data_IF_303918610628
#
_entry.id   IF_303918610628
#
_cell.length_a   1.000
_cell.length_b   1.000
_cell.length_c   1.000
_cell.angle_alpha   90.00
_cell.angle_beta   90.00
_cell.angle_gamma   90.00
#
_symmetry.space_group_name_H-M   'P 1'
#
loop_
_entity.id
_entity.type
_entity.pdbx_description
1 polymer ?
#
# COMPACT_ATOMS: atom_id res chain seq x y z
N UNK A 1 1.17 6.16 -0.17
CA UNK A 1 2.78 7.17 -0.51
C UNK A 1 2.16 7.16 -2.26
N UNK A 2 1.15 6.21 -3.40
CA UNK A 2 1.30 6.04 -4.57
C UNK A 2 -0.12 7.67 -4.90
N UNK A 3 -0.74 7.90 -3.71
CA UNK A 3 -1.95 8.55 -4.28
C UNK A 3 -2.35 9.90 -3.19
N UNK A 4 -1.71 10.01 -2.11
CA UNK A 4 -0.89 11.29 -1.36
C UNK A 4 0.02 11.83 -1.93
N UNK A 5 -0.43 12.90 -2.27
CA UNK A 5 0.35 13.95 -2.87
C UNK A 5 1.19 14.80 -1.59
N UNK A 6 2.24 14.43 -2.00
CA UNK A 6 3.87 14.87 -0.99
C UNK A 6 2.99 15.75 0.40
N UNK A 7 2.40 16.76 -0.23
CA UNK A 7 1.97 17.37 1.44
C UNK A 7 1.25 17.22 1.96
N UNK A 8 0.20 15.96 1.59
CA UNK A 8 -0.72 15.27 2.42
C UNK A 8 0.26 14.71 3.98
N UNK A 9 1.72 13.81 3.29
CA UNK A 9 2.18 12.94 4.22
C UNK A 9 2.80 14.25 5.48
N UNK A 10 3.66 14.91 5.05
CA UNK A 10 4.00 16.36 5.64
C UNK A 10 2.85 16.85 6.53
N UNK A 11 1.68 16.59 6.55
CA UNK A 11 0.78 17.23 7.25
C UNK A 11 0.37 16.09 8.42
N UNK A 12 0.84 14.96 7.86
CA UNK A 12 0.80 13.94 9.33
C UNK A 12 1.74 13.68 9.78
N UNK A 13 2.92 14.30 9.13
CA UNK A 13 4.29 14.41 10.44
C UNK A 13 4.02 15.56 11.14
N UNK A 14 3.40 16.80 10.95
CA UNK A 14 3.19 17.86 12.21
C UNK A 14 2.31 17.41 12.89
N UNK A 15 1.15 16.04 12.49
CA UNK A 15 0.35 16.14 13.23
C UNK A 15 0.95 14.78 14.14
N UNK A 16 1.83 13.89 14.15
CA UNK A 16 2.19 12.93 15.29
C UNK A 16 3.45 13.21 15.73
N UNK A 17 4.02 15.04 15.59
CA UNK A 17 4.71 15.66 16.57
C UNK A 17 4.09 16.14 17.71
N UNK A 18 3.64 16.94 17.49
CA UNK A 18 2.84 17.79 18.63
C UNK A 18 0.93 17.73 18.48
N UNK A 19 0.61 16.70 17.90
CA UNK A 19 -0.93 16.41 18.15
C UNK A 19 -1.60 17.49 17.30
N UNK A 20 -1.41 18.15 16.59
CA UNK A 20 -2.04 19.72 16.04
C UNK A 20 -1.45 19.68 14.67
N UNK A 21 -2.78 20.57 14.32
CA UNK A 21 -2.38 20.77 12.87
C UNK A 21 -3.56 22.28 12.59
N UNK A 22 -2.78 23.06 11.91
CA UNK A 22 -3.10 24.61 12.01
C UNK A 22 -3.27 24.65 10.26
N UNK A 23 -4.62 25.25 10.03
CA UNK A 23 -5.10 25.45 8.73
C UNK A 23 -4.27 26.90 8.13
N UNK A 24 -4.29 27.10 6.76
CA UNK A 24 -4.34 28.25 6.01
C UNK A 24 -4.67 29.84 6.27
N UNK A 25 -6.00 29.08 7.58
CA UNK A 25 -6.75 30.52 7.91
C UNK A 25 -6.52 30.52 9.76
N UNK A 26 -5.53 30.16 10.20
CA UNK A 26 -4.77 30.21 11.48
C UNK A 26 -5.66 29.28 12.69
N UNK A 27 -6.68 28.21 12.04
CA UNK A 27 -7.68 27.76 12.83
C UNK A 27 -6.81 26.50 12.84
N UNK A 28 -6.42 25.74 14.20
CA UNK A 28 -5.18 25.00 14.93
C UNK A 28 -6.37 23.85 15.31
N UNK A 29 -6.50 22.67 15.25
CA UNK A 29 -7.68 21.44 15.66
C UNK A 29 -6.66 20.72 16.79
N UNK A 30 -7.00 19.69 17.58
CA UNK A 30 -6.53 19.17 18.15
C UNK A 30 -6.47 17.72 18.21
N UNK A 31 -5.26 17.02 18.14
CA UNK A 31 -5.71 15.15 17.79
C UNK A 31 -4.85 14.40 19.04
N UNK A 32 -5.14 15.07 20.08
CA UNK A 32 -3.82 14.31 21.48
C UNK A 32 -5.06 13.23 21.50
N UNK A 33 -6.31 13.52 21.64
CA UNK A 33 -7.40 12.32 21.92
C UNK A 33 -7.92 11.47 20.36
N UNK A 34 -7.52 11.90 19.69
CA UNK A 34 -7.86 11.00 18.05
C UNK A 34 -7.09 10.03 17.50
N UNK A 35 -7.46 8.46 17.03
CA UNK A 35 -6.92 7.54 16.47
C UNK A 35 -6.53 8.24 14.98
N UNK A 36 -5.73 8.06 14.42
CA UNK A 36 -5.52 8.02 13.14
C UNK A 36 -5.27 6.46 12.75
N UNK A 37 -6.17 6.64 11.39
CA UNK A 37 -6.22 5.18 10.70
C UNK A 37 -5.90 5.61 9.33
N UNK A 38 -4.41 5.05 9.08
CA UNK A 38 -4.17 5.32 7.79
C UNK A 38 -4.54 3.91 6.79
N UNK A 39 -5.06 3.70 5.73
CA UNK A 39 -4.88 2.66 4.89
C UNK A 39 -4.51 3.24 3.61
N UNK A 40 -3.36 1.85 2.71
CA UNK A 40 -3.10 2.60 1.26
C UNK A 40 -3.76 1.13 0.60
N UNK A 41 -4.36 1.57 -0.05
CA UNK A 41 -5.00 0.83 -1.54
C UNK A 41 -4.08 -0.49 -2.23
N UNK A 42 -2.68 -0.58 -1.44
CA UNK A 42 -1.18 -0.81 -1.67
C UNK A 42 -2.14 -2.52 -2.48
N UNK A 43 -1.69 -2.75 -3.13
CA UNK A 43 -2.23 -4.37 -3.20
C UNK A 43 -0.78 -5.20 -3.02
N UNK A 44 -0.17 -5.88 -2.35
CA UNK A 44 0.97 -6.73 -1.91
C UNK A 44 0.91 -7.65 -3.38
N UNK A 45 1.51 -7.82 -4.64
CA UNK A 45 1.52 -8.88 -5.18
C UNK A 45 2.69 -10.02 -4.68
N UNK A 46 2.00 -11.14 -3.75
CA UNK A 46 2.76 -11.95 -3.34
C UNK A 46 3.12 -13.03 -4.18
N UNK A 47 3.58 -12.92 -5.39
CA UNK A 47 3.58 -13.42 -6.91
C UNK A 47 4.91 -14.45 -6.75
N UNK A 48 5.00 -15.39 -5.40
CA UNK A 48 5.07 -16.96 -5.57
C UNK A 48 5.14 -17.43 -6.83
N UNK A 49 5.79 -17.29 -7.67
CA UNK A 49 6.21 -18.14 -8.46
C UNK A 49 5.24 -19.54 -9.18
N UNK A 50 4.03 -19.06 -9.37
CA UNK A 50 3.20 -19.87 -9.93
C UNK A 50 3.28 -20.52 -11.75
N UNK A 51 3.81 -19.81 -12.10
CA UNK A 51 4.23 -19.25 -13.59
C UNK A 51 4.94 -20.54 -14.00
N UNK A 52 5.88 -20.76 -13.11
CA UNK A 52 7.12 -22.31 -13.16
C UNK A 52 6.42 -23.62 -12.98
N UNK A 53 5.53 -23.52 -11.92
CA UNK A 53 4.96 -24.96 -11.98
C UNK A 53 3.75 -25.28 -13.03
N UNK A 54 3.18 -24.38 -13.15
CA UNK A 54 1.83 -24.67 -14.54
C UNK A 54 2.54 -24.76 -16.04
N UNK A 55 3.68 -24.09 -16.00
CA UNK A 55 4.82 -24.58 -17.84
C UNK A 55 5.79 -26.01 -17.75
N UNK A 56 5.57 -26.29 -16.31
CA UNK A 56 6.15 -28.03 -15.95
C UNK A 56 5.53 -29.24 -16.40
N UNK A 57 4.14 -28.56 -16.21
CA UNK A 57 2.76 -29.52 -16.06
C UNK A 57 2.43 -29.64 -17.70
N UNK A 58 1.90 -28.56 -18.53
CA UNK A 58 1.79 -28.43 -19.60
C UNK A 58 3.15 -29.13 -20.67
N UNK A 59 4.28 -28.93 -20.15
CA UNK A 59 5.39 -29.84 -21.58
C UNK A 59 5.39 -31.45 -20.72
N UNK A 60 5.15 -31.78 -19.81
CA UNK A 60 4.85 -33.05 -19.42
C UNK A 60 3.55 -33.86 -20.58
N UNK A 61 2.68 -33.15 -20.44
CA UNK A 61 0.89 -33.69 -21.10
C UNK A 61 1.80 -33.50 -22.67
N UNK A 62 2.86 -32.36 -23.09
CA UNK A 62 2.51 -32.86 -24.71
C UNK A 62 3.57 -33.57 -24.96
N UNK A 63 4.74 -33.99 -24.35
CA UNK A 63 5.64 -34.84 -24.59
C UNK A 63 4.92 -37.03 -24.33
N UNK A 64 3.91 -36.82 -23.43
CA UNK A 64 3.31 -37.96 -23.43
C UNK A 64 2.52 -38.50 -24.31
N UNK A 65 1.84 -37.72 -25.47
CA UNK A 65 0.69 -37.81 -26.58
C UNK A 65 1.32 -38.49 -27.51
N UNK A 66 2.81 -37.72 -27.81
CA UNK A 66 3.33 -38.62 -28.67
C UNK A 66 3.99 -40.03 -29.31
N UNK A 67 3.87 -41.05 -28.28
CA UNK A 67 3.99 -42.26 -28.43
C UNK A 67 3.39 -43.30 -28.13
#
# INVERSE_FOLDING_TARGET
MEKAAAPVFNLFLQILDDGRLTDGHGRTADFTNTIIIMTSNLVVDYGADSTTTQQRVLDRRREGALN
#
